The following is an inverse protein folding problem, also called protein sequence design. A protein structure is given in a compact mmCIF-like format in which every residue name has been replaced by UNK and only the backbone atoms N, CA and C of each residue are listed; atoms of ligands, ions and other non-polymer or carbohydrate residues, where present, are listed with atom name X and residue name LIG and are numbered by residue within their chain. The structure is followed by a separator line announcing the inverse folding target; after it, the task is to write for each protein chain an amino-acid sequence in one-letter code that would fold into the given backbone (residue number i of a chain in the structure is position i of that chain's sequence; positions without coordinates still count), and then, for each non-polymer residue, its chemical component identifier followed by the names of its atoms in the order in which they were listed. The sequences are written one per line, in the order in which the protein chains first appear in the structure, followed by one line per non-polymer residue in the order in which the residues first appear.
data_IF_829578359341
#
_entry.id   IF_829578359341
#
_cell.length_a   1.000
_cell.length_b   1.000
_cell.length_c   1.000
_cell.angle_alpha   90.00
_cell.angle_beta   90.00
_cell.angle_gamma   90.00
#
_symmetry.space_group_name_H-M   'P 1'
#
loop_
_entity.id
_entity.type
_entity.pdbx_description
1 polymer ?
#
# COMPACT_ATOMS: atom_id res chain seq x y z
N UNK A 1 6.32 20.61 3.13
CA UNK A 1 4.62 19.43 3.87
C UNK A 1 5.26 20.42 5.33
N UNK A 2 4.63 22.07 5.69
CA UNK A 2 4.25 22.36 7.07
C UNK A 2 2.52 22.49 7.05
N UNK A 3 2.31 21.40 7.49
CA UNK A 3 0.85 21.26 7.90
C UNK A 3 0.10 20.00 7.08
N UNK A 4 0.27 19.18 6.67
CA UNK A 4 -0.57 18.22 5.98
C UNK A 4 -0.37 16.83 6.81
N UNK A 5 -1.37 16.01 7.30
CA UNK A 5 -1.05 14.53 7.46
C UNK A 5 -1.01 13.55 5.68
N UNK A 6 -0.03 13.44 6.06
CA UNK A 6 -0.20 12.17 4.45
C UNK A 6 -0.93 10.76 5.07
N UNK A 7 -1.61 10.69 4.38
CA UNK A 7 -2.66 9.15 4.73
C UNK A 7 -2.32 8.26 3.54
N UNK A 8 -1.48 7.06 3.40
CA UNK A 8 -1.22 6.19 2.34
C UNK A 8 -2.44 5.28 3.21
N UNK A 9 -3.37 5.08 1.94
CA UNK A 9 -4.21 3.93 2.20
C UNK A 9 -3.93 2.53 1.18
N UNK A 10 -2.98 2.02 2.46
CA UNK A 10 -2.93 0.69 2.16
C UNK A 10 -3.78 -0.39 1.49
N UNK A 11 -4.35 -0.95 0.60
CA UNK A 11 -4.66 -1.82 -0.19
C UNK A 11 -3.43 -3.07 -0.55
N UNK A 12 -4.24 -4.02 0.00
CA UNK A 12 -3.64 -4.80 0.46
C UNK A 12 -2.72 -5.84 -1.03
N UNK A 13 -2.32 -6.33 -1.26
CA UNK A 13 -1.37 -7.26 -2.22
C UNK A 13 -1.15 -5.76 -3.29
N UNK A 14 -1.05 -4.81 -2.96
CA UNK A 14 -0.55 -3.58 -4.00
C UNK A 14 0.46 -2.49 -3.98
N UNK A 15 2.14 -3.92 -4.12
CA UNK A 15 3.01 -3.61 -3.81
C UNK A 15 3.14 -2.21 -2.84
N UNK A 16 2.63 -1.67 -1.93
CA UNK A 16 2.46 -1.19 -0.68
C UNK A 16 3.54 -1.14 0.81
N UNK A 17 4.49 -2.89 0.45
CA UNK A 17 5.18 -2.98 1.60
C UNK A 17 6.53 -2.12 0.84
N UNK A 18 6.90 -2.36 -0.30
CA UNK A 18 7.43 -1.10 -0.67
C UNK A 18 7.19 0.24 -1.00
N UNK A 19 6.31 0.74 -1.40
CA UNK A 19 6.15 2.14 -0.74
C UNK A 19 6.39 2.61 0.38
N UNK A 20 5.51 1.81 1.51
CA UNK A 20 5.79 2.08 2.72
C UNK A 20 7.55 2.28 2.96
N UNK A 21 8.50 1.57 2.61
CA UNK A 21 9.59 1.90 2.54
C UNK A 21 10.64 2.97 2.40
N UNK A 22 9.59 3.20 0.98
CA UNK A 22 9.89 4.56 0.75
C UNK A 22 9.91 5.66 1.39
N UNK A 23 8.40 5.79 1.68
CA UNK A 23 7.81 6.45 2.54
C UNK A 23 8.23 7.11 3.93
N UNK A 24 8.85 6.26 5.22
CA UNK A 24 9.80 5.66 6.42
C UNK A 24 11.14 6.78 5.93
N UNK A 25 11.58 6.59 4.73
CA UNK A 25 12.90 7.69 4.48
C UNK A 25 12.73 8.71 4.33
N UNK A 26 11.44 9.43 4.44
CA UNK A 26 11.39 10.70 4.41
C UNK A 26 10.49 11.45 5.11
N UNK A 27 9.66 10.53 5.78
CA UNK A 27 8.81 10.78 6.90
C UNK A 27 9.58 10.31 8.56
N UNK A 28 9.99 10.84 9.08
CA UNK A 28 10.51 10.16 10.28
C UNK A 28 10.24 11.47 11.42
N UNK A 29 9.77 10.76 12.74
CA UNK A 29 10.06 10.99 14.11
C UNK A 29 8.86 10.04 14.79
N UNK A 30 8.01 10.72 15.74
CA UNK A 30 7.11 10.46 16.72
C UNK A 30 5.54 10.28 16.06
N UNK A 31 5.34 11.25 15.22
CA UNK A 31 4.07 11.46 14.47
C UNK A 31 3.70 10.66 13.35
N UNK A 32 4.36 9.16 13.52
CA UNK A 32 4.03 8.15 12.55
C UNK A 32 2.92 7.45 13.16
N UNK A 33 1.68 6.66 12.50
CA UNK A 33 0.75 5.86 12.73
C UNK A 33 0.45 5.23 12.31
N UNK A 34 0.99 3.30 12.38
CA UNK A 34 0.03 2.19 11.52
C UNK A 34 -1.10 2.04 12.40
N UNK A 35 -2.14 1.98 11.56
CA UNK A 35 -3.49 1.05 12.09
C UNK A 35 -3.63 -0.07 11.40
N UNK A 36 -3.24 -1.04 11.86
CA UNK A 36 -3.93 -2.22 11.36
C UNK A 36 -5.02 -2.55 11.13
N UNK A 37 -5.49 -3.53 10.06
CA UNK A 37 -6.98 -3.42 9.55
C UNK A 37 -7.90 -3.57 10.66
N UNK A 38 -8.79 -2.89 10.65
CA UNK A 38 -10.42 -2.66 11.45
C UNK A 38 -10.61 -1.70 12.37
N UNK A 39 -12.39 -1.14 12.31
CA UNK A 39 -12.45 -0.06 13.05
C UNK A 39 -12.04 -0.18 14.67
N UNK A 40 -11.70 -1.14 15.51
CA UNK A 40 -11.81 -1.12 16.79
C UNK A 40 -10.06 -0.11 16.85
N UNK A 41 -9.40 -0.92 15.59
CA UNK A 41 -7.88 0.34 15.75
C UNK A 41 -7.67 1.55 15.56
N UNK A 42 -8.95 1.97 14.73
CA UNK A 42 -8.94 3.42 14.12
C UNK A 42 -9.78 4.27 15.49
N UNK A 43 -10.84 3.46 16.18
CA UNK A 43 -11.55 4.10 17.42
C UNK A 43 -10.44 4.53 18.45
N UNK A 44 -9.18 3.44 18.73
CA UNK A 44 -7.87 3.58 19.66
C UNK A 44 -7.30 4.38 18.91
N UNK A 45 -7.32 5.02 17.89
CA UNK A 45 -6.17 5.78 17.33
C UNK A 45 -6.87 7.51 18.13
N UNK A 46 -8.14 7.54 17.11
CA UNK A 46 -9.21 8.67 17.74
C UNK A 46 -9.16 9.08 19.00
N UNK A 47 -9.35 7.62 19.96
CA UNK A 47 -9.05 8.26 21.43
C UNK A 47 -7.70 8.62 21.85
N UNK A 48 -6.80 8.52 21.45
CA UNK A 48 -5.22 8.86 21.82
C UNK A 48 -5.13 9.91 21.04
N UNK A 49 -5.92 10.64 20.26
CA UNK A 49 -5.45 12.20 19.70
C UNK A 49 -6.39 12.94 20.35
N UNK A 50 -5.48 13.40 21.81
CA UNK A 50 -5.61 14.26 22.60
C UNK A 50 -5.66 15.68 22.10
N UNK A 51 -6.99 16.50 22.28
CA UNK A 51 -7.21 17.84 21.98
C UNK A 51 -5.91 18.63 21.47
N UNK A 52 -4.96 18.29 22.57
CA UNK A 52 -3.68 19.79 21.97
C UNK A 52 -2.77 18.87 21.00
N UNK A 53 -2.79 19.39 19.84
CA UNK A 53 -1.97 20.08 18.98
C UNK A 53 -1.01 18.71 19.08
N UNK A 54 -1.37 18.08 18.78
CA UNK A 54 -0.07 16.46 17.73
C UNK A 54 0.01 17.00 16.35
N UNK A 55 1.01 17.10 15.69
CA UNK A 55 1.05 16.91 13.99
C UNK A 55 0.82 15.66 13.30
N UNK A 56 0.12 14.86 13.21
CA UNK A 56 0.21 13.66 12.75
C UNK A 56 0.95 14.16 11.49
N UNK A 57 2.06 13.36 10.78
CA UNK A 57 2.39 13.56 9.58
C UNK A 57 2.31 12.23 8.81
N UNK A 58 2.44 11.02 9.61
CA UNK A 58 1.81 9.71 8.52
C UNK A 58 1.09 9.09 9.24
N UNK A 59 -0.22 8.44 8.41
CA UNK A 59 -0.75 7.56 9.42
C UNK A 59 -0.58 6.39 7.86
N UNK A 60 -0.80 5.05 8.21
CA UNK A 60 -0.65 4.32 7.07
C UNK A 60 -1.49 2.72 7.55
N UNK A 61 -2.18 1.94 6.86
CA UNK A 61 -2.78 0.83 7.05
C UNK A 61 -3.63 0.34 6.30
N UNK A 62 -4.06 -1.10 6.19
CA UNK A 62 -5.01 -1.41 6.01
C UNK A 62 -6.65 -0.93 6.27
N UNK A 63 -6.55 0.21 6.14
CA UNK A 63 -8.12 1.38 6.41
C UNK A 63 -8.94 2.12 5.46
N UNK A 64 -10.09 2.06 5.92
CA UNK A 64 -11.44 2.70 4.77
C UNK A 64 -11.20 3.97 4.69
N UNK A 65 -11.46 4.44 3.43
CA UNK A 65 -11.37 6.00 3.34
C UNK A 65 -12.09 6.64 4.80
N UNK A 66 -11.51 8.01 4.38
CA UNK A 66 -13.00 8.46 5.74
C UNK A 66 -12.17 8.97 7.01
N UNK A 67 -10.95 8.32 7.62
CA UNK A 67 -9.84 8.49 8.72
C UNK A 67 -9.65 10.16 8.62
N UNK A 68 -9.11 11.06 7.95
CA UNK A 68 -9.07 12.60 7.68
C UNK A 68 -10.44 13.25 8.72
N UNK A 69 -11.50 12.81 8.41
CA UNK A 69 -12.48 13.59 9.11
C UNK A 69 -12.03 13.90 11.18
N UNK A 70 -11.31 12.67 11.22
CA UNK A 70 -10.85 12.78 12.78
C UNK A 70 -9.76 13.54 13.28
N UNK A 71 -8.94 14.18 12.46
CA UNK A 71 -7.53 14.30 12.19
C UNK A 71 -7.91 15.59 12.49
N UNK A 72 -6.89 16.70 13.32
CA UNK A 72 -6.89 17.56 13.58
C UNK A 72 -6.19 18.43 12.22
N UNK A 73 -5.37 18.08 11.65
CA UNK A 73 -4.86 18.50 10.62
C UNK A 73 -5.49 18.53 9.18
N UNK A 74 -5.11 19.57 8.06
CA UNK A 74 -5.84 18.62 6.37
C UNK A 74 -5.16 17.65 6.06
N UNK A 75 -5.82 16.83 5.67
CA UNK A 75 -5.32 15.46 4.79
C UNK A 75 -5.13 15.30 3.54
N UNK A 76 -4.14 14.63 2.99
CA UNK A 76 -4.06 14.18 1.67
C UNK A 76 -3.99 12.33 1.81
N UNK A 77 -4.42 11.82 0.94
CA UNK A 77 -4.98 10.53 0.59
C UNK A 77 -3.09 9.51 -0.59
N UNK A 78 -2.50 8.79 -0.90
CA UNK A 78 -2.05 7.95 -1.83
C UNK A 78 -2.29 6.93 -1.47
N UNK A 79 -2.76 5.91 -2.65
CA UNK A 79 -2.68 4.62 -2.72
C UNK A 79 -2.10 4.19 -4.09
N UNK A 80 -2.64 2.85 -4.30
CA UNK A 80 -1.84 2.11 -4.94
C UNK A 80 -3.14 1.01 -5.54
N UNK A 81 -3.72 1.06 -6.13
CA UNK A 81 -4.79 -0.06 -6.77
C UNK A 81 -4.53 -1.04 -8.06
N UNK A 82 -4.63 -2.05 -7.86
CA UNK A 82 -4.25 -3.38 -8.47
C UNK A 82 -5.51 -3.56 -9.75
N UNK A 83 -5.21 -4.67 -10.41
CA UNK A 83 -6.42 -5.32 -11.42
C UNK A 83 -6.61 -6.23 -10.14
N UNK A 84 -7.94 -6.38 -10.26
CA UNK A 84 -8.29 -6.96 -8.83
C UNK A 84 -8.56 -8.50 -8.98
N UNK A 85 -8.42 -9.37 -10.08
CA UNK A 85 -8.28 -10.64 -10.48
C UNK A 85 -6.88 -11.07 -10.15
N UNK A 86 -5.54 -10.24 -10.48
CA UNK A 86 -4.62 -9.97 -10.59
C UNK A 86 -4.05 -10.17 -8.32
N UNK A 87 -4.73 -8.89 -7.46
CA UNK A 87 -4.87 -9.04 -6.06
C UNK A 87 -5.32 -10.15 -5.30
N UNK A 88 -6.77 -10.88 -5.97
CA UNK A 88 -7.10 -11.66 -5.03
C UNK A 88 -6.20 -12.89 -5.42
N UNK A 89 -5.85 -13.71 -6.85
CA UNK A 89 -4.72 -14.49 -6.51
C UNK A 89 -3.37 -14.30 -5.86
N UNK A 90 -2.78 -13.30 -5.48
CA UNK A 90 -1.79 -12.82 -4.96
C UNK A 90 -2.19 -13.16 -3.62
N UNK A 91 -3.46 -12.62 -2.85
CA UNK A 91 -4.26 -13.02 -1.79
C UNK A 91 -3.83 -14.20 -1.46
N UNK A 92 -4.55 -14.97 -2.13
CA UNK A 92 -5.00 -16.39 -1.46
C UNK A 92 -3.32 -17.05 -1.22
N UNK A 93 -2.32 -17.09 -2.38
CA UNK A 93 -1.11 -17.53 -2.32
C UNK A 93 -0.46 -16.73 -1.43
N UNK A 94 -0.35 -15.60 -1.17
CA UNK A 94 0.48 -15.34 0.05
C UNK A 94 0.22 -15.87 1.54
N UNK A 95 -1.53 -15.76 1.60
CA UNK A 95 -2.10 -16.46 2.71
C UNK A 95 -1.63 -17.95 3.27
N UNK A 96 -2.40 -18.33 2.14
CA UNK A 96 -1.52 -19.92 1.90
C UNK A 96 -0.32 -20.63 2.08
N UNK A 97 0.75 -19.83 1.11
CA UNK A 97 1.92 -19.95 1.60
C UNK A 97 2.92 -19.23 2.82
N UNK A 98 2.12 -18.80 3.81
CA UNK A 98 2.48 -18.28 5.27
C UNK A 98 1.80 -19.09 6.17
N UNK A 99 2.79 -19.57 6.05
CA UNK A 99 1.93 -20.87 7.36
C UNK A 99 1.56 -20.12 8.81
N UNK A 100 2.42 -18.67 9.27
CA UNK A 100 1.95 -18.11 10.29
C UNK A 100 1.13 -16.96 10.13
N UNK A 101 0.47 -17.54 8.95
CA UNK A 101 -0.49 -16.26 9.01
C UNK A 101 -1.97 -16.90 9.28
N UNK A 102 -2.82 -15.95 10.50
CA UNK A 102 -4.26 -16.44 11.10
C UNK A 102 -5.14 -17.62 9.86
N UNK A 103 -5.33 -17.12 9.07
CA UNK A 103 -6.51 -17.31 7.44
C UNK A 103 -5.34 -18.46 6.70
N UNK A 104 -4.08 -19.14 7.26
CA UNK A 104 -3.38 -20.14 6.50
C UNK A 104 -3.80 -21.41 6.29
N UNK A 105 -4.27 -22.20 7.11
CA UNK A 105 -4.69 -23.09 7.27
C UNK A 105 -6.31 -22.90 6.53
N UNK A 106 -7.25 -22.06 7.32
CA UNK A 106 -8.63 -21.90 6.31
C UNK A 106 -8.36 -21.68 5.05
N UNK A 107 -7.71 -21.14 4.57
CA UNK A 107 -7.92 -21.04 3.05
C UNK A 107 -7.06 -21.43 2.34
N UNK A 108 -5.68 -22.66 2.67
CA UNK A 108 -5.94 -24.10 2.54
C UNK A 108 -6.86 -25.13 2.30
N UNK A 109 -7.26 -25.40 3.04
CA UNK A 109 -8.47 -26.67 3.50
C UNK A 109 -9.78 -26.48 2.65
N UNK A 110 -10.18 -24.71 2.36
CA UNK A 110 -11.20 -24.31 1.22
C UNK A 110 -10.50 -24.61 -0.05
N UNK A 111 -9.46 -24.32 -0.57
CA UNK A 111 -8.99 -24.80 -1.23
C UNK A 111 -9.87 -23.01 -3.02
N UNK A 112 -8.55 -22.63 -3.67
CA UNK A 112 -8.29 -21.73 -4.37
C UNK A 112 -10.09 -21.55 -4.77
N UNK A 113 -11.04 -22.59 -5.70
CA UNK A 113 -12.09 -22.49 -5.97
C UNK A 113 -13.09 -22.41 -5.67
N UNK A 114 -13.00 -23.23 -4.57
CA UNK A 114 -14.08 -22.99 -3.04
C UNK A 114 -14.39 -21.45 -2.33
N UNK A 115 -12.59 -20.97 -2.46
CA UNK A 115 -12.68 -19.60 -1.98
C UNK A 115 -12.80 -18.39 -3.00
N UNK A 116 -13.15 -18.58 -3.97
CA UNK A 116 -13.95 -17.75 -4.79
C UNK A 116 -15.28 -17.48 -5.57
N UNK A 117 -15.93 -18.47 -5.25
CA UNK A 117 -17.31 -19.08 -5.16
C UNK A 117 -18.00 -18.46 -3.85
N UNK A 118 -17.54 -18.30 -2.60
CA UNK A 118 -17.68 -17.81 -1.43
C UNK A 118 -18.14 -16.64 -1.46
N UNK A 119 -19.18 -16.08 -1.17
CA UNK A 119 -19.59 -14.94 -0.75
C UNK A 119 -18.08 -14.03 0.23
N UNK A 120 -17.48 -13.51 -0.50
CA UNK A 120 -16.24 -13.14 0.81
C UNK A 120 -15.69 -11.31 0.49
N UNK A 121 -15.96 -10.52 1.40
CA UNK A 121 -15.48 -9.26 0.87
C UNK A 121 -13.98 -9.29 0.34
N UNK A 122 -13.19 -10.62 0.34
CA UNK A 122 -11.78 -10.35 0.20
C UNK A 122 -11.56 -10.42 -1.63
N UNK A 123 -12.79 -11.52 -1.97
CA UNK A 123 -13.11 -11.36 -3.66
C UNK A 123 -14.40 -10.78 -4.29
N UNK A 124 -14.85 -9.94 -3.77
CA UNK A 124 -15.90 -8.95 -4.20
C UNK A 124 -15.39 -7.31 -3.90
N UNK A 125 -15.22 -6.91 -5.18
CA UNK A 125 -15.13 -5.28 -4.91
C UNK A 125 -14.09 -4.74 -3.91
N UNK A 126 -13.23 -5.43 -3.40
CA UNK A 126 -12.69 -5.11 -1.90
C UNK A 126 -11.99 -3.37 -2.10
N UNK A 127 -11.50 -3.32 -3.37
CA UNK A 127 -10.81 -2.03 -3.20
C UNK A 127 -11.68 -0.88 -3.52
N UNK A 128 -12.76 -1.07 -3.67
CA UNK A 128 -14.27 -0.40 -4.25
C UNK A 128 -14.58 0.15 -2.60
N UNK A 129 -14.69 -1.21 -1.91
CA UNK A 129 -15.38 -0.74 -0.41
C UNK A 129 -14.56 0.10 0.20
N UNK A 130 -13.17 -0.48 0.23
CA UNK A 130 -11.85 0.51 1.11
C UNK A 130 -11.79 1.72 0.74
N UNK A 131 -12.20 1.96 -0.67
CA UNK A 131 -12.22 3.74 -1.03
C UNK A 131 -13.37 4.40 -0.68
N UNK A 132 -14.68 3.57 -0.59
CA UNK A 132 -15.75 4.35 -0.35
C UNK A 132 -15.42 4.87 1.50
N UNK A 133 -14.92 3.73 1.80
CA UNK A 133 -14.96 4.16 3.75
C UNK A 133 -15.67 2.69 4.51
N UNK A 134 -16.38 1.99 3.51
CA UNK A 134 -16.80 0.80 4.27
C UNK A 134 -16.20 0.29 5.16
N UNK A 135 -16.33 -0.39 6.58
CA UNK A 135 -15.90 -1.16 7.36
C UNK A 135 -15.47 -2.25 7.43
N UNK A 136 -14.51 -2.68 7.41
CA UNK A 136 -13.74 -4.12 7.00
C UNK A 136 -13.74 -5.13 7.92
N UNK A 137 -13.93 -6.07 8.40
CA UNK A 137 -13.54 -6.80 9.10
C UNK A 137 -13.34 -8.16 8.55
N UNK A 138 -11.38 -8.35 8.27
CA UNK A 138 -10.97 -9.05 7.58
C UNK A 138 -10.89 -10.81 8.23
N UNK A 139 -11.75 -10.52 9.74
CA UNK A 139 -11.63 -11.90 10.77
C UNK A 139 -12.63 -12.52 10.43
N UNK A 140 -13.69 -11.65 10.09
CA UNK A 140 -15.36 -11.91 9.49
C UNK A 140 -15.48 -11.86 8.14
N UNK A 141 -14.63 -12.44 7.59
CA UNK A 141 -14.57 -11.85 5.65
C UNK A 141 -15.45 -12.18 5.27
N UNK A 142 -16.85 -12.71 5.50
CA UNK A 142 -18.41 -13.25 4.77
C UNK A 142 -19.46 -12.08 5.63
N UNK A 143 -19.21 -11.39 6.56
CA UNK A 143 -19.73 -10.38 7.03
C UNK A 143 -19.54 -9.02 6.05
N UNK A 144 -20.20 -8.82 5.08
CA UNK A 144 -20.24 -7.62 4.94
C UNK A 144 -21.47 -6.87 4.10
N UNK A 145 -21.63 -5.54 4.28
CA UNK A 145 -22.38 -4.86 3.47
C UNK A 145 -22.71 -4.86 2.22
N UNK A 146 -23.54 -4.76 1.45
CA UNK A 146 -24.22 -4.14 0.12
C UNK A 146 -23.43 -2.75 -0.39
N UNK A 147 -23.24 -2.85 -1.58
CA UNK A 147 -22.53 -1.67 -2.25
C UNK A 147 -23.54 -0.82 -2.81
N UNK A 148 -23.40 0.72 -2.43
CA UNK A 148 -24.66 1.35 -2.90
C UNK A 148 -24.12 1.23 -4.18
N UNK A 149 -25.83 1.25 -5.35
CA UNK A 149 -25.71 1.64 -6.99
C UNK A 149 -24.82 2.40 -7.65
N UNK A 150 -24.17 4.03 -6.69
CA UNK A 150 -23.27 4.55 -7.33
C UNK A 150 -21.84 4.58 -6.74
N UNK A 151 -21.61 3.48 -5.97
CA UNK A 151 -20.23 3.11 -5.44
C UNK A 151 -19.04 3.75 -6.35
N UNK A 152 -18.99 3.23 -7.46
CA UNK A 152 -18.04 3.53 -8.43
C UNK A 152 -17.84 5.39 -8.34
N UNK A 153 -18.98 6.10 -8.48
CA UNK A 153 -19.07 7.14 -8.82
C UNK A 153 -18.31 8.06 -7.46
N UNK A 154 -18.83 7.43 -6.11
CA UNK A 154 -18.40 7.89 -4.99
C UNK A 154 -17.28 7.91 -4.77
N UNK A 155 -16.73 6.66 -5.30
CA UNK A 155 -15.27 6.38 -5.47
C UNK A 155 -14.64 6.94 -6.32
N UNK A 156 -14.56 7.47 -7.54
CA UNK A 156 -14.12 8.51 -7.99
C UNK A 156 -13.77 9.58 -8.02
N UNK A 157 -14.93 9.92 -7.11
CA UNK A 157 -15.12 11.60 -6.66
C UNK A 157 -14.17 11.02 -5.18
N UNK A 158 -14.11 10.74 -4.81
CA UNK A 158 -13.27 10.30 -2.90
C UNK A 158 -11.76 10.88 -3.73
N UNK A 159 -11.58 9.62 -4.76
CA UNK A 159 -10.29 9.69 -5.86
C UNK A 159 -9.87 11.57 -6.33
N UNK A 160 -10.42 11.49 -6.88
CA UNK A 160 -9.83 13.36 -6.98
C UNK A 160 -10.11 14.29 -6.11
N UNK A 161 -10.94 14.41 -5.66
CA UNK A 161 -10.82 15.44 -4.47
C UNK A 161 -10.13 15.12 -2.87
N UNK A 162 -9.34 13.93 -2.58
CA UNK A 162 -8.80 13.87 -1.32
C UNK A 162 -7.29 13.24 -1.74
N UNK A 163 -7.44 12.52 -2.98
CA UNK A 163 -6.03 11.28 -3.23
C UNK A 163 -5.01 12.30 -3.87
N UNK A 164 -4.01 12.93 -3.21
CA UNK A 164 -3.16 13.20 -4.04
C UNK A 164 -2.24 12.40 -5.52
N UNK A 165 -1.78 11.09 -4.68
CA UNK A 165 -1.51 10.51 -5.94
C UNK A 165 -1.72 8.70 -6.04
N UNK A 166 -2.67 8.44 -7.45
CA UNK A 166 -3.40 7.12 -7.17
C UNK A 166 -2.56 6.29 -7.81
N UNK A 167 -2.03 5.26 -7.71
CA UNK A 167 -0.95 4.98 -8.48
C UNK A 167 -1.71 2.85 -8.76
N UNK A 168 -0.36 2.63 -9.87
CA UNK A 168 -0.99 1.04 -10.23
C UNK A 168 0.48 0.00 -9.85
N UNK A 169 0.53 -1.19 -9.40
CA UNK A 169 1.93 -1.52 -9.17
C UNK A 169 2.88 -1.23 -10.79
N UNK A 170 1.98 -1.53 -11.95
CA UNK A 170 2.90 -1.76 -13.26
C UNK A 170 3.06 -0.23 -13.88
N UNK A 171 2.59 0.81 -13.14
CA UNK A 171 3.29 2.05 -13.00
C UNK A 171 4.38 2.58 -11.75
N UNK A 172 4.53 1.54 -11.14
CA UNK A 172 5.13 1.90 -9.86
C UNK A 172 6.46 2.71 -9.49
N UNK A 173 7.20 2.64 -11.12
CA UNK A 173 8.65 3.71 -11.18
C UNK A 173 7.77 5.25 -11.15
N UNK A 174 6.80 4.98 -11.72
CA UNK A 174 6.25 6.65 -11.95
C UNK A 174 5.56 7.00 -10.84
N UNK A 175 4.76 6.34 -9.89
CA UNK A 175 4.17 6.88 -8.64
C UNK A 175 5.47 7.03 -7.88
N UNK A 176 6.47 6.44 -7.51
CA UNK A 176 7.87 6.79 -6.99
C UNK A 176 8.16 8.54 -7.67
N UNK A 177 7.96 8.58 -9.02
CA UNK A 177 8.60 10.10 -9.49
C UNK A 177 7.70 11.11 -8.62
N UNK A 178 6.58 10.62 -9.02
CA UNK A 178 5.36 11.93 -8.71
C UNK A 178 5.04 12.15 -7.20
N UNK A 179 5.25 11.15 -6.46
CA UNK A 179 5.82 11.07 -4.87
C UNK A 179 6.90 12.44 -4.77
N UNK A 180 7.98 11.93 -5.10
CA UNK A 180 9.43 12.52 -5.35
C UNK A 180 9.13 13.86 -5.36
N UNK A 181 8.46 14.48 -6.91
CA UNK A 181 8.42 15.51 -7.50
C UNK A 181 7.47 16.28 -6.31
N UNK A 182 6.20 15.72 -5.71
CA UNK A 182 4.95 16.27 -5.20
C UNK A 182 5.46 16.67 -3.42
N UNK A 183 5.97 15.71 -2.80
CA UNK A 183 6.84 15.98 -1.67
C UNK A 183 8.41 16.18 -1.55
N UNK A 184 9.01 16.58 -3.06
CA UNK A 184 10.12 16.78 -2.38
C UNK A 184 11.39 16.13 -2.22
N UNK A 185 10.56 14.64 -2.05
CA UNK A 185 11.56 13.46 -2.27
C UNK A 185 12.67 13.05 -2.41
N UNK A 186 13.79 12.72 -1.86
CA UNK A 186 15.18 12.43 -2.38
C UNK A 186 15.52 10.99 -2.52
N UNK A 187 16.61 10.08 -2.89
CA UNK A 187 17.17 8.96 -3.15
C UNK A 187 16.13 8.25 -3.19
N UNK A 188 14.87 8.08 -4.16
CA UNK A 188 13.66 7.59 -4.47
C UNK A 188 14.03 5.88 -4.81
N UNK A 189 15.37 5.59 -4.94
CA UNK A 189 15.45 4.01 -5.35
C UNK A 189 15.42 3.21 -4.27
N UNK A 190 14.82 1.64 -4.63
CA UNK A 190 14.15 0.72 -4.19
C UNK A 190 14.36 -0.59 -4.83
N UNK A 191 14.70 -1.71 -3.96
CA UNK A 191 14.47 -3.02 -4.70
C UNK A 191 13.18 -3.45 -4.75
N UNK A 192 12.37 -4.66 -5.55
CA UNK A 192 11.07 -5.12 -5.42
C UNK A 192 11.60 -6.00 -4.42
N UNK A 193 10.89 -6.23 -2.90
CA UNK A 193 11.07 -7.13 -2.46
C UNK A 193 10.26 -8.20 -2.07
N UNK A 194 9.31 -7.91 -3.30
CA UNK A 194 7.83 -9.07 -2.96
C UNK A 194 7.71 -9.33 -4.45
N UNK A 195 8.70 -9.57 -5.79
CA UNK A 195 8.01 -10.32 -6.97
C UNK A 195 7.92 -11.79 -5.99
N UNK A 196 6.79 -11.80 -5.53
CA UNK A 196 6.62 -13.53 -5.75
C UNK A 196 7.28 -14.14 -6.27
N UNK A 197 8.38 -14.96 -6.08
CA UNK A 197 9.27 -15.98 -6.85
C UNK A 197 8.41 -16.66 -8.15
N UNK A 198 6.64 -17.37 -8.10
CA UNK A 198 6.03 -17.50 -8.71
C UNK A 198 4.83 -16.42 -9.43
N UNK A 199 5.16 -15.60 -10.02
CA UNK A 199 3.97 -14.74 -11.21
C UNK A 199 3.01 -16.71 -11.65
N UNK A 200 1.89 -16.46 -10.55
CA UNK A 200 1.39 -17.44 -10.75
C UNK A 200 0.69 -16.74 -12.50
N UNK A 201 0.98 -17.84 -13.34
CA UNK A 201 0.78 -17.12 -14.62
C UNK A 201 -1.00 -17.66 -14.60
N UNK A 202 -1.57 -16.66 -15.09
CA UNK A 202 -2.79 -16.31 -15.01
C UNK A 202 -3.17 -17.26 -16.22
N UNK A 203 -2.23 -17.91 -16.77
CA UNK A 203 -2.51 -18.28 -18.30
C UNK A 203 -2.78 -19.45 -17.93
N UNK A 204 -2.59 -19.84 -16.45
CA UNK A 204 -2.99 -21.29 -15.98
C UNK A 204 -4.15 -21.64 -14.90
N UNK A 205 -5.08 -20.41 -14.90
CA UNK A 205 -6.16 -20.43 -14.23
C UNK A 205 -6.84 -20.71 -15.17
N UNK A 206 -8.33 -21.59 -15.17
CA UNK A 206 -9.32 -22.08 -15.76
C UNK A 206 -9.95 -20.66 -15.99
N UNK A 207 -10.45 -20.58 -17.39
CA UNK A 207 -11.40 -19.51 -18.07
C UNK A 207 -12.69 -19.19 -17.47
N UNK A 208 -13.55 -19.86 -16.78
CA UNK A 208 -14.42 -19.73 -15.99
C UNK A 208 -14.34 -19.39 -14.55
N UNK A 209 -13.02 -19.55 -13.87
CA UNK A 209 -12.46 -18.95 -12.93
C UNK A 209 -12.49 -17.65 -13.16
N UNK A 210 -11.79 -17.25 -14.19
CA UNK A 210 -11.55 -15.73 -14.60
C UNK A 210 -12.99 -14.95 -14.75
N UNK A 211 -14.04 -15.61 -15.39
CA UNK A 211 -15.35 -14.90 -15.30
C UNK A 211 -16.22 -15.03 -14.14
N UNK A 212 -16.13 -15.75 -13.05
CA UNK A 212 -16.09 -15.62 -11.81
C UNK A 212 -15.81 -14.52 -11.04
N UNK A 213 -14.40 -14.18 -11.03
CA UNK A 213 -13.81 -13.09 -10.62
C UNK A 213 -14.11 -12.13 -11.32
N UNK A 214 -14.14 -11.98 -12.63
CA UNK A 214 -14.62 -10.08 -13.38
C UNK A 214 -16.38 -10.05 -12.74
N UNK A 215 -17.05 -11.04 -12.80
CA UNK A 215 -18.56 -10.89 -12.76
C UNK A 215 -18.67 -11.08 -10.79
N UNK A 216 -17.77 -10.52 -10.27
CA UNK A 216 -17.98 -10.94 -8.86
C UNK A 216 -16.89 -9.04 -8.55
N UNK A 217 -16.50 -8.57 -9.29
CA UNK A 217 -15.66 -7.53 -9.16
C UNK A 217 -15.63 -6.64 -10.19
N UNK A 218 -17.06 -6.07 -10.65
CA UNK A 218 -17.10 -4.97 -12.00
C UNK A 218 -16.33 -4.19 -11.74
N UNK A 219 -17.27 -3.48 -10.31
CA UNK A 219 -16.79 -1.99 -10.01
C UNK A 219 -14.70 -1.59 -9.62
N UNK A 220 -14.10 -2.67 -9.14
CA UNK A 220 -13.21 -2.72 -8.75
C UNK A 220 -12.10 -2.60 -10.36
N UNK A 221 -13.01 -3.80 -11.29
CA UNK A 221 -12.09 -3.59 -13.06
C UNK A 221 -12.46 -2.06 -13.02
N UNK A 222 -13.38 -1.56 -12.92
CA UNK A 222 -14.08 -0.14 -13.76
C UNK A 222 -13.11 0.94 -13.01
N UNK A 223 -12.85 0.80 -11.47
CA UNK A 223 -11.83 1.48 -10.72
C UNK A 223 -10.31 1.17 -10.91
N UNK A 224 -10.19 -0.05 -11.33
CA UNK A 224 -8.77 -0.34 -12.30
C UNK A 224 -8.38 0.62 -13.25
N UNK A 225 -8.82 0.68 -14.16
CA UNK A 225 -9.24 1.11 -15.68
C UNK A 225 -8.92 2.93 -15.39
N UNK A 226 -9.96 3.29 -14.43
CA UNK A 226 -10.41 4.49 -14.50
C UNK A 226 -8.63 4.96 -13.37
N UNK A 227 -8.34 3.97 -12.52
CA UNK A 227 -6.84 4.64 -11.69
C UNK A 227 -5.95 4.76 -13.10
N UNK A 228 -5.90 3.76 -13.72
CA UNK A 228 -4.62 3.62 -14.99
C UNK A 228 -4.49 4.32 -15.81
N UNK A 229 -6.06 5.59 -16.51
CA UNK A 229 -6.17 6.34 -17.08
C UNK A 229 -5.59 7.53 -16.15
N UNK A 230 -6.12 7.73 -14.66
CA UNK A 230 -5.67 8.98 -14.13
C UNK A 230 -3.83 9.49 -14.25
N UNK A 231 -3.21 8.07 -13.75
CA UNK A 231 -2.43 8.31 -14.06
C UNK A 231 -1.32 8.42 -15.47
N UNK A 232 -2.19 8.03 -15.85
CA UNK A 232 -1.18 8.34 -17.77
C UNK A 232 -1.53 9.74 -17.84
N UNK A 233 -2.82 10.19 -17.43
CA UNK A 233 -3.15 11.97 -17.70
C UNK A 233 -1.93 12.63 -16.92
N UNK A 234 -2.21 12.12 -15.46
CA UNK A 234 -1.17 12.72 -14.32
C UNK A 234 0.61 12.79 -15.42
N UNK A 235 0.94 12.13 -15.82
CA UNK A 235 2.36 11.36 -16.73
C UNK A 235 2.22 12.29 -17.89
N UNK A 236 1.85 12.22 -18.82
CA UNK A 236 1.18 13.15 -19.87
C UNK A 236 0.84 14.54 -19.94
N UNK A 237 0.72 15.11 -18.48
CA UNK A 237 0.47 16.55 -18.44
C UNK A 237 2.15 17.00 -17.74
N UNK A 238 3.11 16.03 -17.28
CA UNK A 238 4.07 16.47 -17.13
C UNK A 238 5.21 16.83 -18.51
N UNK A 239 4.43 16.16 -19.79
CA UNK A 239 5.33 15.81 -21.12
C UNK A 239 6.53 15.26 -21.07
N UNK A 240 7.47 15.39 -21.99
CA UNK A 240 9.04 15.15 -22.26
C UNK A 240 9.74 14.96 -21.13
N UNK A 241 9.67 15.93 -20.48
CA UNK A 241 10.59 16.18 -19.05
C UNK A 241 10.70 14.73 -18.09
N UNK A 242 9.24 14.71 -17.72
CA UNK A 242 9.10 13.34 -16.79
C UNK A 242 9.69 12.04 -17.37
N UNK A 243 9.71 11.89 -18.66
CA UNK A 243 9.56 10.71 -19.32
C UNK A 243 11.46 10.68 -19.35
N UNK A 244 11.95 11.72 -19.59
CA UNK A 244 13.58 11.43 -19.55
C UNK A 244 13.99 11.62 -17.66
N UNK A 245 12.95 11.70 -16.66
CA UNK A 245 13.55 11.60 -15.64
C UNK A 245 13.56 10.42 -15.30
N UNK A 246 11.94 9.59 -15.82
CA UNK A 246 12.21 8.21 -15.71
C UNK A 246 12.92 7.45 -16.36
N UNK A 247 12.93 7.81 -17.82
CA UNK A 247 14.66 6.52 -18.02
C UNK A 247 15.37 6.82 -17.09
N UNK A 248 15.94 7.83 -16.35
CA UNK A 248 17.16 8.17 -15.99
C UNK A 248 17.07 7.33 -14.40
N UNK A 249 15.92 7.69 -13.95
CA UNK A 249 15.05 7.09 -12.67
C UNK A 249 15.31 5.45 -12.74
N UNK A 250 14.93 5.00 -13.82
CA UNK A 250 14.94 3.42 -13.85
C UNK A 250 16.26 2.48 -14.39
N UNK A 251 17.35 3.14 -15.14
CA UNK A 251 19.02 3.23 -15.33
C UNK A 251 19.19 3.33 -13.99
N UNK A 252 19.38 4.16 -12.89
CA UNK A 252 19.83 4.32 -11.78
C UNK A 252 18.93 2.98 -10.46
N UNK A 253 18.27 2.91 -10.58
CA UNK A 253 17.12 2.40 -9.49
C UNK A 253 17.67 0.84 -9.74
N UNK A 254 18.00 0.30 -11.10
CA UNK A 254 18.70 -0.89 -11.46
C UNK A 254 20.08 -1.26 -10.59
N UNK A 255 21.00 -0.05 -10.33
CA UNK A 255 22.10 -0.36 -9.44
C UNK A 255 22.02 0.05 -8.41
N UNK A 256 21.92 1.36 -7.63
CA UNK A 256 21.56 1.81 -6.18
C UNK A 256 20.92 1.37 -5.97
N UNK A 257 19.29 0.45 -6.46
CA UNK A 257 18.52 -0.18 -5.51
C UNK A 257 18.68 -0.96 -5.19
N UNK A 258 19.70 -2.10 -6.09
CA UNK A 258 20.62 -3.79 -5.28
C UNK A 258 21.68 -2.98 -4.41
N UNK A 259 22.51 -1.80 -4.37
CA UNK A 259 23.12 -1.95 -3.27
C UNK A 259 22.61 -1.25 -2.23
N UNK A 260 22.07 -0.80 -2.25
CA UNK A 260 20.67 -0.27 -0.98
C UNK A 260 20.08 -1.25 -0.17
N UNK A 261 19.72 -2.43 -1.38
CA UNK A 261 19.16 -3.68 -0.66
C UNK A 261 20.11 -4.86 0.17
N UNK A 262 21.03 -4.62 -0.26
CA UNK A 262 22.25 -5.24 0.10
C UNK A 262 22.66 -4.26 1.43
N UNK A 263 22.82 -3.17 1.45
CA UNK A 263 22.96 -2.52 2.29
C UNK A 263 22.00 -2.61 3.91
N UNK A 264 20.89 -2.60 3.20
CA UNK A 264 19.60 -2.57 4.26
C UNK A 264 20.42 -4.31 5.34
N UNK A 265 20.28 -5.28 4.40
CA UNK A 265 20.39 -6.59 4.79
C UNK A 265 21.53 -6.89 5.62
N UNK A 266 22.81 -6.02 5.49
CA UNK A 266 23.97 -6.30 6.21
C UNK A 266 23.83 -5.51 7.25
N UNK A 267 23.17 -3.77 7.10
CA UNK A 267 22.55 -3.00 9.08
C UNK A 267 21.51 -4.15 9.28
N UNK A 268 20.86 -5.04 8.77
CA UNK A 268 19.35 -5.93 9.71
C UNK A 268 20.51 -6.78 10.70
N UNK A 269 21.43 -7.37 10.01
CA UNK A 269 21.99 -8.65 9.95
C UNK A 269 23.42 -8.28 11.53
N UNK A 270 24.09 -6.83 11.31
CA UNK A 270 25.27 -6.58 12.35
C UNK A 270 24.39 -5.66 13.09
N UNK A 271 22.93 -5.31 13.14
CA UNK A 271 22.43 -4.19 14.12
C UNK A 271 21.69 -5.32 15.05
N UNK A 272 21.45 -6.24 14.79
CA UNK A 272 21.26 -7.32 15.82
C UNK A 272 22.05 -7.96 16.09
N UNK A 273 23.38 -7.72 15.92
CA UNK A 273 24.63 -8.19 16.86
C UNK A 273 25.50 -6.86 17.67
N UNK A 274 25.12 -5.58 17.43
CA UNK A 274 25.84 -4.30 17.56
C UNK A 274 26.24 -3.81 18.98
N UNK A 275 27.65 -3.91 19.41
CA UNK A 275 27.82 -3.60 20.60
C UNK A 275 27.65 -2.08 20.75
N UNK A 276 26.78 -1.37 22.23
CA UNK A 276 26.44 -0.04 21.98
C UNK A 276 27.18 0.78 21.52
N UNK A 277 28.47 0.21 21.73
CA UNK A 277 30.03 1.56 21.23
C UNK A 277 30.35 1.56 19.60
N UNK A 278 29.94 0.68 18.63
CA UNK A 278 30.30 0.60 17.40
C UNK A 278 28.95 1.15 16.75
N UNK A 279 27.48 1.34 17.52
CA UNK A 279 26.58 2.06 16.52
C UNK A 279 27.04 3.93 16.50
N UNK A 280 27.94 4.92 16.71
CA UNK A 280 28.32 5.90 16.16
C UNK A 280 28.92 5.68 14.59
N UNK A 281 30.26 4.87 14.37
CA UNK A 281 30.47 4.46 12.94
C UNK A 281 29.72 3.75 12.39
N UNK A 282 28.55 3.29 12.46
CA UNK A 282 27.81 2.41 11.48
C UNK A 282 26.48 3.32 11.32
N UNK A 283 26.54 4.04 12.17
CA UNK A 283 25.58 4.97 11.72
C UNK A 283 25.89 6.34 11.03
N UNK A 284 27.28 6.78 10.70
CA UNK A 284 27.93 7.53 9.54
C UNK A 284 27.81 6.78 8.77
N UNK A 285 28.14 5.59 8.29
CA UNK A 285 28.41 4.34 7.24
C UNK A 285 27.21 4.32 6.59
N UNK A 286 25.83 4.45 7.58
CA UNK A 286 24.79 3.81 6.80
C UNK A 286 23.40 4.95 7.13
N UNK A 287 23.84 6.28 7.08
CA UNK A 287 23.38 7.57 7.69
C UNK A 287 22.34 7.69 6.48
N UNK A 288 22.65 7.25 5.00
CA UNK A 288 21.69 6.97 4.05
C UNK A 288 20.75 6.27 4.14
N UNK A 289 20.82 4.81 5.03
CA UNK A 289 20.18 3.71 5.19
C UNK A 289 19.42 3.38 6.21
N UNK A 290 18.68 4.17 7.07
CA UNK A 290 17.72 3.70 7.71
C UNK A 290 16.21 2.79 7.88
N UNK A 291 16.43 2.12 8.17
CA UNK A 291 15.28 0.85 7.97
C UNK A 291 13.91 1.12 8.56
N UNK A 292 13.24 1.22 7.83
CA UNK A 292 11.90 1.36 7.79
C UNK A 292 10.92 0.53 9.02
N UNK A 293 11.64 -0.41 9.99
CA UNK A 293 10.96 -0.90 11.33
C UNK A 293 11.34 -0.24 12.18
N UNK A 294 12.17 0.66 12.23
CA UNK A 294 12.71 1.39 12.73
C UNK A 294 11.59 2.29 13.91
N UNK A 295 10.54 2.80 12.53
CA UNK A 295 9.69 3.66 12.93
C UNK A 295 8.13 3.36 12.92
N UNK A 296 7.88 1.78 13.14
CA UNK A 296 6.65 1.45 13.45
C UNK A 296 6.47 1.28 14.97
N UNK A 297 5.46 2.74 15.81
CA UNK A 297 4.82 2.25 17.02
C UNK A 297 3.65 1.02 16.63
N UNK A 298 3.55 0.48 17.19
CA UNK A 298 2.21 -0.53 17.12
C UNK A 298 1.23 0.11 18.10
N UNK A 299 0.23 0.30 17.51
CA UNK A 299 -0.66 1.08 18.75
C UNK A 299 -1.55 -0.22 19.07
N UNK A 300 -0.86 -0.41 20.25
CA UNK A 300 -1.28 -1.99 21.03
C UNK A 300 -3.02 -1.44 21.85
#
# INVERSE_FOLDING_TARGET
MKNKTLIFLHISKTAGTTLKQIIYRHIQGENIYRIPSGDSEIKKLIEKLDDSKQKIQLIHGHIPFGIHEYLPNQSEYITIIRNPIARIISRYYFTVNHKNHPQSKLFNDLGFENFIQEDNIITSNFQTRLLLGQSIDLTNYKNFSSLTKNAIGEVKQNLENFFSVVGTPEKFNEVVLLLGEKYRWQKLWYTNKRITRGKINIKNIPPYIIRILEEKNTLDMELFEYATKRIEREINNRGAKFQIELTNFKKENKYKGLIYSILESIYKKIGAFLNPKAKPFFKKLFSSIKPAWKYEREII
#
